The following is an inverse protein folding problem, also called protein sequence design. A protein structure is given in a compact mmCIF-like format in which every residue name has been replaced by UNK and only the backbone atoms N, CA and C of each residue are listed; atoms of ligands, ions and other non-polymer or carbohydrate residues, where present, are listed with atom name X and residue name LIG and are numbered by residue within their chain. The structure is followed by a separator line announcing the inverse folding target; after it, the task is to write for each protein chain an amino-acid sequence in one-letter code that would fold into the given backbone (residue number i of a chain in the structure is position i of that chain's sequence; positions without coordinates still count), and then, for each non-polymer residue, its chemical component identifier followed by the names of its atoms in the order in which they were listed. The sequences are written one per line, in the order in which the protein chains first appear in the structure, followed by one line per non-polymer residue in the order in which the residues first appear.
data_IF_165479086058
#
_entry.id   IF_165479086058
#
_cell.length_a   1.000
_cell.length_b   1.000
_cell.length_c   1.000
_cell.angle_alpha   90.00
_cell.angle_beta   90.00
_cell.angle_gamma   90.00
#
_symmetry.space_group_name_H-M   'P 1'
#
loop_
_entity.id
_entity.type
_entity.pdbx_description
1 polymer ?
#
# COMPACT_ATOMS: atom_id res chain seq x y z
N UNK A 1 11.16 22.78 30.98
CA UNK A 1 12.19 22.34 30.15
C UNK A 1 12.09 20.99 29.82
N UNK A 2 11.16 20.35 30.74
CA UNK A 2 11.03 18.68 30.73
C UNK A 2 10.51 18.48 29.26
N UNK A 3 9.54 19.15 28.32
CA UNK A 3 9.07 18.55 27.48
C UNK A 3 9.94 18.21 25.71
N UNK A 4 11.18 19.28 25.41
CA UNK A 4 12.56 19.02 25.01
C UNK A 4 12.95 17.18 25.04
N UNK A 5 13.47 16.93 25.99
CA UNK A 5 13.79 15.92 26.49
C UNK A 5 13.55 14.35 25.70
N UNK A 6 11.65 14.65 26.15
CA UNK A 6 11.20 13.66 25.28
C UNK A 6 11.20 13.23 23.75
N UNK A 7 10.55 14.75 23.31
CA UNK A 7 11.08 14.81 21.91
C UNK A 7 12.54 13.71 21.29
N UNK A 8 13.74 14.21 22.00
CA UNK A 8 14.66 13.71 21.63
C UNK A 8 14.83 12.45 21.63
N UNK A 9 14.48 11.70 22.80
CA UNK A 9 14.25 10.09 22.97
C UNK A 9 13.97 9.84 22.16
N UNK A 10 12.53 9.70 21.89
CA UNK A 10 11.23 9.87 20.73
C UNK A 10 11.94 9.34 19.13
N UNK A 11 13.12 10.50 18.93
CA UNK A 11 13.53 10.82 17.38
C UNK A 11 14.75 9.36 17.70
N UNK A 12 15.43 9.16 18.79
CA UNK A 12 17.05 8.50 18.79
C UNK A 12 16.27 6.97 18.69
N UNK A 13 15.03 6.31 19.28
CA UNK A 13 14.98 5.06 19.30
C UNK A 13 14.23 4.75 17.82
N UNK A 14 13.53 5.71 17.25
CA UNK A 14 13.53 5.68 15.53
C UNK A 14 14.72 5.42 14.32
N UNK A 15 15.80 6.31 15.19
CA UNK A 15 17.03 5.94 14.37
C UNK A 15 17.25 4.40 14.70
N UNK A 16 17.22 4.16 15.88
CA UNK A 16 17.84 2.66 16.02
C UNK A 16 17.14 1.28 15.36
N UNK A 17 15.97 1.63 15.33
CA UNK A 17 15.00 0.71 14.34
C UNK A 17 15.20 0.96 13.05
N UNK A 18 15.25 2.05 12.54
CA UNK A 18 15.71 1.71 10.99
C UNK A 18 17.26 1.35 10.94
N UNK A 19 17.86 1.78 11.50
CA UNK A 19 19.26 0.90 11.14
C UNK A 19 19.51 -0.59 11.31
N UNK A 20 18.74 -1.37 12.31
CA UNK A 20 18.13 -2.69 12.86
C UNK A 20 17.55 -3.14 11.44
N UNK A 21 16.75 -2.48 10.85
CA UNK A 21 15.76 -2.94 9.72
C UNK A 21 16.54 -3.17 8.33
N UNK A 22 17.44 -1.94 7.53
CA UNK A 22 18.82 -1.85 7.02
C UNK A 22 19.85 -2.95 7.14
N UNK A 23 20.05 -3.54 8.76
CA UNK A 23 21.35 -4.40 8.68
C UNK A 23 20.83 -6.08 8.21
N UNK A 24 19.43 -6.16 8.57
CA UNK A 24 18.81 -7.42 7.84
C UNK A 24 18.36 -7.80 6.64
N UNK A 25 18.76 -6.99 5.61
CA UNK A 25 18.34 -7.30 4.54
C UNK A 25 19.55 -7.11 3.89
N UNK A 26 20.90 -7.54 4.03
CA UNK A 26 22.44 -7.30 2.94
C UNK A 26 22.70 -8.97 3.55
N UNK A 27 22.04 -9.93 3.77
CA UNK A 27 22.79 -11.70 3.97
C UNK A 27 21.50 -12.35 3.26
N UNK A 28 21.76 -12.57 1.68
CA UNK A 28 21.23 -13.20 1.34
C UNK A 28 21.69 -13.63 -0.37
N UNK A 29 22.65 -13.25 -0.26
CA UNK A 29 23.61 -13.62 -1.60
C UNK A 29 24.63 -15.40 -1.43
N UNK A 30 23.98 -16.35 -1.97
CA UNK A 30 24.74 -17.78 -2.05
C UNK A 30 23.89 -18.49 -3.39
N UNK A 31 24.70 -18.50 -4.33
CA UNK A 31 24.85 -19.00 -5.37
C UNK A 31 24.22 -20.53 -5.74
N UNK A 32 24.10 -21.26 -6.94
CA UNK A 32 24.79 -21.18 -8.12
C UNK A 32 24.30 -22.69 -8.84
N UNK A 33 23.65 -22.50 -9.72
CA UNK A 33 23.37 -23.67 -10.33
C UNK A 33 24.12 -23.48 -12.06
N UNK A 34 24.95 -23.90 -12.34
CA UNK A 34 25.09 -24.48 -14.10
C UNK A 34 24.40 -25.42 -14.51
N UNK A 35 23.77 -25.56 -15.62
CA UNK A 35 23.42 -26.44 -16.76
C UNK A 35 23.01 -26.20 -17.78
N UNK A 36 24.11 -26.50 -18.91
CA UNK A 36 23.97 -27.24 -20.28
C UNK A 36 23.07 -26.46 -20.86
N UNK A 37 24.34 -25.83 -22.16
CA UNK A 37 24.03 -25.77 -23.76
C UNK A 37 24.05 -27.32 -24.34
N UNK A 38 23.15 -27.50 -24.90
CA UNK A 38 23.11 -28.67 -26.04
C UNK A 38 23.51 -28.25 -27.55
N UNK A 39 24.71 -28.74 -27.52
CA UNK A 39 25.71 -28.35 -29.03
C UNK A 39 25.04 -28.44 -30.37
N UNK A 40 25.55 -27.91 -31.40
CA UNK A 40 25.31 -28.59 -32.54
C UNK A 40 25.63 -29.50 -33.36
N UNK A 41 25.54 -30.12 -33.87
CA UNK A 41 26.04 -31.18 -35.08
C UNK A 41 26.36 -30.64 -36.20
N UNK A 42 27.19 -31.57 -36.57
CA UNK A 42 28.13 -30.89 -38.02
C UNK A 42 27.36 -32.14 -38.80
N UNK A 43 27.25 -31.52 -40.32
CA UNK A 43 27.47 -32.48 -41.39
C UNK A 43 27.26 -33.64 -41.30
N UNK A 44 26.53 -34.24 -42.23
CA UNK A 44 26.44 -35.27 -43.62
C UNK A 44 25.74 -34.38 -44.63
N UNK A 45 26.85 -34.15 -45.40
CA UNK A 45 27.11 -33.76 -47.12
C UNK A 45 26.80 -35.29 -47.64
N UNK A 46 25.73 -35.68 -48.42
CA UNK A 46 25.20 -36.72 -49.23
C UNK A 46 24.70 -35.89 -50.66
N UNK A 47 25.99 -35.86 -51.43
CA UNK A 47 26.30 -35.60 -53.04
C UNK A 47 24.98 -36.69 -53.69
N UNK A 48 24.08 -36.76 -54.32
CA UNK A 48 23.14 -37.31 -55.57
C UNK A 48 22.44 -36.59 -56.50
N UNK A 49 22.21 -36.75 -57.64
CA UNK A 49 22.47 -36.19 -59.21
C UNK A 49 21.82 -35.11 -58.71
N UNK A 50 21.89 -33.53 -59.90
CA UNK A 50 20.51 -33.08 -60.39
C UNK A 50 19.76 -33.48 -61.73
N UNK A 51 19.03 -33.87 -61.56
CA UNK A 51 18.21 -34.04 -63.13
C UNK A 51 17.78 -32.01 -63.40
N UNK A 52 17.97 -31.52 -64.73
CA UNK A 52 17.58 -30.35 -64.88
C UNK A 52 16.37 -29.93 -65.12
N UNK A 53 16.01 -28.06 -65.29
CA UNK A 53 14.71 -27.85 -65.95
C UNK A 53 13.92 -27.94 -65.57
N UNK A 54 13.41 -27.10 -64.45
CA UNK A 54 12.14 -26.03 -63.98
C UNK A 54 12.61 -24.54 -63.73
N UNK A 55 12.20 -23.74 -64.59
CA UNK A 55 12.11 -22.30 -64.78
C UNK A 55 11.47 -21.41 -63.19
N UNK A 56 12.38 -20.36 -62.75
CA UNK A 56 12.04 -20.17 -61.88
C UNK A 56 10.91 -19.22 -61.55
N UNK A 57 10.30 -20.04 -60.70
CA UNK A 57 8.86 -19.05 -60.36
C UNK A 57 9.14 -17.95 -59.60
N UNK A 58 8.47 -16.49 -59.99
CA UNK A 58 8.71 -15.38 -59.33
C UNK A 58 8.41 -15.53 -57.82
N UNK A 59 9.12 -14.44 -56.48
CA UNK A 59 8.52 -14.68 -55.38
C UNK A 59 7.44 -14.27 -55.32
N UNK A 60 6.53 -14.39 -54.43
CA UNK A 60 5.32 -13.85 -54.33
C UNK A 60 5.21 -12.47 -53.83
N UNK A 61 5.10 -11.20 -54.61
CA UNK A 61 5.05 -9.89 -54.24
C UNK A 61 4.91 -9.92 -52.68
N UNK A 62 5.68 -9.80 -52.09
CA UNK A 62 5.59 -8.87 -50.43
C UNK A 62 4.98 -7.68 -50.34
N UNK A 63 5.00 -6.72 -51.62
CA UNK A 63 4.09 -5.55 -51.41
C UNK A 63 2.46 -5.94 -51.00
N UNK A 64 2.12 -7.06 -51.68
CA UNK A 64 0.34 -7.67 -51.47
C UNK A 64 0.26 -7.85 -49.51
N UNK A 65 1.21 -8.48 -49.18
CA UNK A 65 0.82 -8.80 -47.59
C UNK A 65 0.81 -7.67 -46.65
N UNK A 66 2.54 -7.12 -47.10
CA UNK A 66 1.88 -5.71 -46.42
C UNK A 66 1.18 -4.58 -46.51
N UNK A 67 0.46 -4.53 -47.81
CA UNK A 67 -0.82 -3.86 -47.88
C UNK A 67 -2.06 -4.53 -47.31
N UNK A 68 -1.98 -5.72 -47.40
CA UNK A 68 -3.10 -6.27 -46.58
C UNK A 68 -3.31 -6.20 -45.05
N UNK A 69 -1.75 -6.23 -44.20
CA UNK A 69 -1.86 -5.75 -43.28
C UNK A 69 -1.64 -4.28 -42.63
N UNK A 70 -1.80 -3.86 -43.76
CA UNK A 70 -1.46 -2.32 -43.22
C UNK A 70 -3.38 -1.34 -43.60
N UNK A 71 -4.07 -1.85 -44.57
CA UNK A 71 -5.46 -1.98 -44.65
C UNK A 71 -6.22 -2.88 -43.80
N UNK A 72 -5.87 -3.72 -43.06
CA UNK A 72 -6.24 -4.26 -42.03
C UNK A 72 -6.30 -3.34 -40.69
N UNK A 73 -4.77 -2.82 -40.21
CA UNK A 73 -4.71 -2.17 -38.88
C UNK A 73 -5.44 -1.05 -39.18
N UNK A 74 -4.99 -0.38 -40.70
CA UNK A 74 -6.52 0.87 -41.09
C UNK A 74 -7.73 0.77 -40.45
N UNK A 75 -8.57 -0.55 -40.96
CA UNK A 75 -9.68 -0.65 -40.96
C UNK A 75 -9.77 -1.19 -39.30
N UNK A 76 -9.06 -1.37 -38.54
CA UNK A 76 -9.13 -1.85 -37.01
C UNK A 76 -8.62 -0.15 -36.35
N UNK A 77 -8.34 0.38 -36.73
CA UNK A 77 -7.80 1.39 -36.12
C UNK A 77 -8.69 2.47 -36.00
N UNK A 78 -9.67 2.65 -36.91
CA UNK A 78 -10.56 3.85 -37.17
C UNK A 78 -11.62 4.29 -36.22
N UNK A 79 -11.74 2.81 -35.97
CA UNK A 79 -13.58 2.26 -35.10
C UNK A 79 -13.27 1.74 -34.03
N UNK A 80 -12.18 1.82 -33.33
CA UNK A 80 -12.14 1.57 -31.97
C UNK A 80 -11.68 2.69 -30.85
N UNK A 81 -11.00 3.14 -31.20
CA UNK A 81 -10.16 4.72 -31.07
C UNK A 81 -11.47 5.25 -30.26
N UNK A 82 -12.10 5.80 -30.55
CA UNK A 82 -13.40 6.59 -29.85
C UNK A 82 -13.82 5.77 -28.48
N UNK A 83 -14.29 4.50 -29.13
CA UNK A 83 -14.81 3.71 -27.74
C UNK A 83 -13.50 3.54 -26.40
N UNK A 84 -12.19 3.25 -26.85
CA UNK A 84 -11.42 3.17 -25.57
C UNK A 84 -11.05 4.20 -24.79
N UNK A 85 -11.20 5.45 -25.66
CA UNK A 85 -10.50 6.59 -24.85
C UNK A 85 -11.64 7.51 -23.95
N UNK A 86 -13.26 6.84 -24.36
CA UNK A 86 -13.72 6.73 -23.37
C UNK A 86 -14.18 5.98 -22.11
N UNK A 87 -13.58 4.92 -22.52
CA UNK A 87 -14.10 3.60 -21.20
C UNK A 87 -12.82 4.07 -20.24
N UNK A 88 -11.63 4.44 -20.70
CA UNK A 88 -10.53 4.83 -20.05
C UNK A 88 -10.83 5.99 -19.29
N UNK A 89 -11.37 7.20 -19.40
CA UNK A 89 -11.90 8.61 -19.11
C UNK A 89 -12.35 8.13 -17.87
N UNK A 90 -13.57 6.92 -18.15
CA UNK A 90 -14.59 6.90 -17.09
C UNK A 90 -14.34 6.00 -16.18
N UNK A 91 -13.09 4.98 -16.53
CA UNK A 91 -12.23 3.97 -15.69
C UNK A 91 -11.10 4.83 -14.72
N UNK A 92 -10.60 6.25 -15.16
CA UNK A 92 -9.76 7.18 -14.44
C UNK A 92 -10.86 8.22 -13.34
N UNK A 93 -11.97 8.31 -13.88
CA UNK A 93 -12.91 9.03 -12.95
C UNK A 93 -13.58 8.41 -11.86
N UNK A 94 -13.82 6.88 -12.41
CA UNK A 94 -14.37 5.63 -10.90
C UNK A 94 -13.14 5.98 -10.04
N UNK A 95 -11.58 5.69 -10.43
CA UNK A 95 -10.61 5.63 -9.85
C UNK A 95 -10.37 7.10 -8.52
N UNK A 96 -10.82 8.16 -9.57
CA UNK A 96 -10.58 9.04 -8.52
C UNK A 96 -11.63 9.30 -7.43
N UNK A 97 -13.10 9.12 -7.79
CA UNK A 97 -13.84 9.26 -7.05
C UNK A 97 -14.33 7.96 -5.95
N UNK A 98 -13.43 6.69 -5.78
CA UNK A 98 -13.47 6.05 -4.90
C UNK A 98 -11.67 6.02 -4.04
N UNK A 99 -11.10 7.35 -5.07
CA UNK A 99 -9.87 7.27 -3.80
C UNK A 99 -10.81 9.03 -2.82
N UNK A 100 -11.33 9.60 -3.31
CA UNK A 100 -11.79 10.75 -2.18
C UNK A 100 -12.96 9.37 -1.37
N UNK A 101 -13.54 9.01 -1.79
CA UNK A 101 -14.23 8.22 -0.94
C UNK A 101 -13.89 7.40 0.10
N UNK A 102 -11.89 7.10 -0.17
CA UNK A 102 -11.13 6.46 0.98
C UNK A 102 -10.69 7.33 1.46
N UNK A 103 -10.37 8.71 1.29
CA UNK A 103 -9.89 9.48 1.67
C UNK A 103 -11.16 9.94 3.31
N UNK A 104 -12.25 10.32 2.92
CA UNK A 104 -13.62 10.63 3.37
C UNK A 104 -13.61 9.69 4.30
N UNK A 105 -13.60 8.26 4.17
CA UNK A 105 -13.69 7.33 5.19
C UNK A 105 -12.82 7.36 5.94
N UNK A 106 -11.08 7.97 5.87
CA UNK A 106 -10.05 7.57 6.51
C UNK A 106 -10.24 8.98 7.62
N UNK A 107 -10.46 10.12 6.88
CA UNK A 107 -10.92 11.29 8.09
C UNK A 107 -11.95 11.00 9.11
N UNK A 108 -12.61 10.55 9.07
CA UNK A 108 -13.85 10.21 9.54
C UNK A 108 -13.63 8.75 10.48
N UNK A 109 -12.50 8.10 10.40
CA UNK A 109 -12.12 7.06 10.67
C UNK A 109 -10.67 7.41 12.48
N UNK A 110 -10.22 8.70 11.26
CA UNK A 110 -9.60 9.30 12.43
C UNK A 110 -10.29 10.24 13.79
N UNK A 111 -11.33 11.02 13.13
CA UNK A 111 -11.81 11.66 14.19
C UNK A 111 -12.72 10.70 14.98
N UNK A 112 -13.39 9.56 14.49
CA UNK A 112 -13.21 8.39 15.54
C UNK A 112 -12.16 8.14 16.51
N UNK A 113 -11.20 7.93 15.92
CA UNK A 113 -10.31 7.84 17.12
C UNK A 113 -10.12 8.56 17.94
N UNK A 114 -9.97 10.16 17.81
CA UNK A 114 -10.07 10.96 18.57
C UNK A 114 -10.65 10.92 19.58
N UNK A 115 -12.32 10.66 19.10
CA UNK A 115 -13.40 10.39 20.49
C UNK A 115 -12.82 9.47 20.94
N UNK A 116 -12.53 8.38 20.80
CA UNK A 116 -12.09 7.40 21.35
C UNK A 116 -11.26 7.34 22.33
N UNK A 117 -9.58 7.98 21.73
CA UNK A 117 -8.88 8.62 22.72
C UNK A 117 -9.07 9.45 23.85
N UNK A 118 -9.90 10.89 23.67
CA UNK A 118 -10.77 11.44 24.43
C UNK A 118 -11.75 10.67 25.69
N UNK A 119 -11.92 9.72 25.38
CA UNK A 119 -13.11 9.44 25.92
C UNK A 119 -12.42 8.46 27.05
N UNK A 120 -10.77 7.98 26.71
CA UNK A 120 -9.82 7.18 27.58
C UNK A 120 -8.84 8.28 28.52
N UNK A 121 -8.88 9.23 27.97
CA UNK A 121 -8.35 10.74 29.21
C UNK A 121 -9.27 10.78 30.05
N UNK A 122 -10.44 11.08 30.19
CA UNK A 122 -11.60 10.90 30.91
C UNK A 122 -11.74 9.96 32.27
N UNK A 123 -11.54 9.11 31.53
CA UNK A 123 -11.79 7.75 32.13
C UNK A 123 -10.73 7.96 33.33
N UNK A 124 -8.97 8.03 32.71
CA UNK A 124 -8.29 8.27 33.61
C UNK A 124 -8.45 9.64 34.35
N UNK A 125 -8.76 10.91 34.33
CA UNK A 125 -9.39 11.85 34.82
C UNK A 125 -10.33 11.06 36.46
N UNK A 126 -11.15 10.38 36.12
CA UNK A 126 -11.75 9.52 36.95
C UNK A 126 -11.16 8.84 37.99
N UNK A 127 -9.97 8.04 37.18
CA UNK A 127 -9.51 7.13 38.45
C UNK A 127 -8.65 7.71 38.93
N UNK A 128 -8.01 9.05 38.77
CA UNK A 128 -7.45 9.58 39.45
C UNK A 128 -8.35 10.44 40.92
N UNK A 129 -9.68 10.82 40.77
CA UNK A 129 -10.38 11.23 41.71
C UNK A 129 -10.91 10.06 42.76
N UNK A 130 -10.98 9.28 42.16
CA UNK A 130 -10.95 7.89 43.12
C UNK A 130 -9.89 7.25 44.02
N UNK A 131 -8.48 7.91 43.46
CA UNK A 131 -7.27 7.92 43.96
C UNK A 131 -7.46 8.82 45.18
N UNK A 132 -7.67 9.95 45.03
CA UNK A 132 -7.55 11.15 45.84
C UNK A 132 -9.10 10.79 46.86
N UNK A 133 -10.05 9.84 46.33
CA UNK A 133 -11.20 9.67 47.37
C UNK A 133 -10.53 8.58 48.04
N UNK A 134 -9.89 7.92 47.63
CA UNK A 134 -9.14 6.51 48.74
C UNK A 134 -8.27 7.30 49.77
N UNK A 135 -7.42 8.00 49.71
CA UNK A 135 -6.47 8.82 50.11
C UNK A 135 -7.28 9.38 51.83
N UNK A 136 -8.52 10.26 51.03
CA UNK A 136 -9.55 10.30 52.17
C UNK A 136 -10.16 9.48 53.08
N UNK A 137 -10.46 8.19 52.35
CA UNK A 137 -10.56 7.10 53.10
C UNK A 137 -9.69 6.81 54.12
N UNK A 138 -8.92 6.88 53.51
CA UNK A 138 -7.32 5.87 54.56
C UNK A 138 -7.51 7.01 55.65
N UNK A 139 -6.93 8.47 55.71
CA UNK A 139 -7.13 9.06 56.61
C UNK A 139 -8.55 9.44 57.58
N UNK A 140 -9.42 8.77 57.01
CA UNK A 140 -10.49 8.63 57.99
C UNK A 140 -10.11 6.94 58.45
N UNK A 141 -9.23 6.31 58.21
CA UNK A 141 -9.32 5.02 59.40
C UNK A 141 -9.55 3.95 58.34
N UNK A 142 -10.70 4.15 57.50
CA UNK A 142 -11.41 3.45 56.76
C UNK A 142 -10.31 2.74 55.42
N UNK A 143 -9.58 1.65 55.71
CA UNK A 143 -8.85 0.87 54.91
C UNK A 143 -9.32 0.20 54.09
N UNK A 144 -9.96 -0.46 54.61
CA UNK A 144 -10.98 -1.79 53.33
C UNK A 144 -11.74 -0.69 52.21
N UNK A 145 -12.12 0.41 52.39
CA UNK A 145 -12.50 1.15 51.43
C UNK A 145 -11.74 1.92 50.95
N UNK A 146 -10.66 2.50 51.01
CA UNK A 146 -9.59 2.95 50.42
C UNK A 146 -9.43 1.72 49.42
N UNK A 147 -9.11 0.82 49.67
CA UNK A 147 -8.03 -0.25 48.94
C UNK A 147 -9.58 -0.47 47.96
N UNK A 148 -10.39 -0.82 48.41
CA UNK A 148 -11.34 -0.95 47.38
C UNK A 148 -11.13 0.19 46.50
N UNK A 149 -11.56 1.64 46.70
CA UNK A 149 -11.34 2.26 45.82
C UNK A 149 -10.51 2.70 45.08
N UNK A 150 -9.32 2.31 45.63
CA UNK A 150 -7.33 2.41 44.84
C UNK A 150 -7.39 0.73 44.14
N UNK A 151 -8.25 -0.45 43.90
CA UNK A 151 -8.77 -1.04 43.11
C UNK A 151 -9.37 -0.64 41.50
N UNK A 152 -10.42 0.16 42.03
CA UNK A 152 -11.22 0.56 41.03
C UNK A 152 -10.37 1.40 40.12
N UNK A 153 -9.84 2.30 41.00
CA UNK A 153 -9.09 3.31 40.15
C UNK A 153 -8.27 2.56 39.02
N UNK A 154 -7.22 1.88 39.93
CA UNK A 154 -6.46 1.06 39.16
C UNK A 154 -6.94 0.33 37.59
N UNK A 155 -8.34 -0.36 38.20
CA UNK A 155 -8.85 -1.02 36.68
C UNK A 155 -9.59 0.02 35.74
N UNK A 156 -9.57 1.34 36.08
CA UNK A 156 -10.25 2.60 35.41
C UNK A 156 -9.37 3.03 34.27
N UNK A 157 -8.11 3.39 35.03
CA UNK A 157 -6.98 4.38 34.45
C UNK A 157 -6.58 2.78 33.05
N UNK A 158 -6.55 1.76 33.78
CA UNK A 158 -6.12 0.51 32.49
C UNK A 158 -7.32 0.64 31.45
N UNK A 159 -8.41 0.65 31.76
CA UNK A 159 -9.58 1.08 30.95
C UNK A 159 -9.19 2.10 29.97
N UNK A 160 -8.77 3.61 30.29
CA UNK A 160 -8.66 4.58 29.93
C UNK A 160 -7.35 4.60 28.66
N UNK A 161 -6.41 3.86 29.34
CA UNK A 161 -5.29 3.81 28.60
C UNK A 161 -5.45 2.42 27.63
N UNK A 162 -6.49 1.69 27.84
CA UNK A 162 -6.87 0.56 26.20
C UNK A 162 -8.03 1.22 25.41
N UNK A 163 -8.26 3.10 25.95
CA UNK A 163 -8.99 2.95 24.91
C UNK A 163 -8.11 4.07 24.39
N UNK A 164 -7.82 4.90 24.74
CA UNK A 164 -6.11 5.87 24.49
C UNK A 164 -5.73 5.33 22.66
N UNK A 165 -4.71 3.63 23.40
CA UNK A 165 -4.16 3.07 22.64
C UNK A 165 -5.22 2.43 21.44
N UNK A 166 -6.47 1.97 21.12
CA UNK A 166 -7.57 1.68 20.03
C UNK A 166 -7.82 3.48 19.65
N UNK A 167 -7.81 4.60 20.11
CA UNK A 167 -8.29 5.67 19.46
C UNK A 167 -6.89 5.96 18.44
N UNK A 168 -5.47 5.96 18.89
CA UNK A 168 -4.42 5.88 18.21
C UNK A 168 -4.47 4.95 16.89
N UNK A 169 -5.30 3.59 16.98
CA UNK A 169 -5.03 2.31 16.34
C UNK A 169 -5.33 2.66 15.03
N UNK A 170 -7.06 3.93 15.90
CA UNK A 170 -7.91 3.92 14.69
C UNK A 170 -7.79 5.61 13.53
N UNK A 171 -6.75 6.04 14.23
CA UNK A 171 -5.85 7.47 13.32
C UNK A 171 -4.90 6.78 12.43
N UNK A 172 -4.01 6.27 12.94
CA UNK A 172 -3.29 5.14 12.50
C UNK A 172 -4.02 4.51 10.97
N UNK A 173 -5.23 3.81 11.29
CA UNK A 173 -5.74 3.40 9.84
C UNK A 173 -6.47 4.30 9.06
N UNK A 174 -7.16 5.53 9.45
CA UNK A 174 -7.54 6.96 8.99
C UNK A 174 -6.48 6.86 8.06
N UNK A 175 -5.24 7.65 8.57
CA UNK A 175 -4.35 7.95 7.74
C UNK A 175 -4.07 7.05 6.13
N UNK A 176 -4.00 5.89 6.52
CA UNK A 176 -4.03 4.71 5.78
C UNK A 176 -4.38 4.73 4.84
N UNK A 177 -5.93 4.83 5.02
CA UNK A 177 -6.89 4.83 4.39
C UNK A 177 -6.87 5.98 3.43
N UNK A 178 -6.50 7.53 3.85
CA UNK A 178 -6.25 8.44 3.13
C UNK A 178 -5.37 8.24 2.09
N UNK A 179 -3.90 8.17 2.48
CA UNK A 179 -2.73 7.23 1.87
C UNK A 179 -3.20 6.73 0.81
N UNK A 180 -3.63 5.74 0.69
CA UNK A 180 -4.30 4.85 -0.42
C UNK A 180 -5.53 5.38 -1.11
N UNK A 181 -6.07 6.41 -0.72
CA UNK A 181 -7.55 7.23 -1.57
C UNK A 181 -6.46 7.84 -2.42
N UNK A 182 -5.26 8.57 -1.97
CA UNK A 182 -4.14 9.29 -2.86
C UNK A 182 -3.41 8.57 -4.10
N UNK A 183 -3.44 7.66 -3.74
CA UNK A 183 -2.86 7.00 -4.39
C UNK A 183 -3.80 6.56 -5.92
N UNK A 184 -4.98 6.02 -5.61
CA UNK A 184 -6.04 5.73 -6.35
C UNK A 184 -6.27 6.93 -7.27
N UNK A 185 -6.48 8.23 -6.63
CA UNK A 185 -6.69 9.71 -7.36
C UNK A 185 -5.83 9.37 -8.18
N UNK A 186 -4.19 9.58 -7.90
CA UNK A 186 -3.10 9.78 -8.75
C UNK A 186 -2.92 8.88 -9.93
N UNK A 187 -3.47 7.58 -9.76
CA UNK A 187 -3.81 6.67 -10.64
C UNK A 187 -4.74 6.66 -11.53
N UNK A 188 -6.15 7.43 -11.30
CA UNK A 188 -7.04 7.69 -12.03
C UNK A 188 -6.80 9.11 -12.70
N UNK A 189 -6.18 9.82 -12.57
CA UNK A 189 -5.21 10.97 -13.55
C UNK A 189 -4.43 10.55 -14.18
N UNK A 190 -3.55 9.49 -13.65
CA UNK A 190 -2.52 9.00 -15.00
C UNK A 190 -3.64 8.18 -15.96
N UNK A 191 -4.45 7.68 -15.82
CA UNK A 191 -5.67 6.94 -16.87
C UNK A 191 -6.21 7.94 -17.70
N UNK A 192 -6.31 9.12 -17.15
CA UNK A 192 -6.97 10.26 -18.08
C UNK A 192 -5.51 10.67 -18.78
N UNK A 193 -4.45 11.06 -18.46
CA UNK A 193 -3.13 11.26 -19.48
C UNK A 193 -3.12 10.39 -19.98
N UNK A 194 -3.00 9.29 -19.99
CA UNK A 194 -2.09 8.31 -20.37
C UNK A 194 -2.22 7.60 -21.87
N UNK A 195 -2.89 8.30 -22.66
CA UNK A 195 -3.44 7.78 -24.29
C UNK A 195 -2.76 8.75 -25.28
N UNK A 196 -1.75 9.71 -24.63
CA UNK A 196 -1.21 11.02 -25.48
C UNK A 196 0.29 10.57 -26.10
N UNK A 197 0.77 9.18 -25.50
CA UNK A 197 2.34 8.98 -25.36
C UNK A 197 3.07 8.11 -25.85
N UNK A 198 2.65 7.21 -27.35
CA UNK A 198 3.00 6.36 -27.98
C UNK A 198 3.15 6.42 -29.48
#
# INVERSE_FOLDING_TARGET
MLAGKYKEIKMANKIIAVAVLVSCFSFGAYAQDDAAQPQQPAVVQNEAPVPADVKPAEPPQEGRVQGWLRKWRERKGENTAPVEKKEDAVAGEKMENQGERLQERGEKREERGERVEEKGERMQEQAQKMEEQAAKQREKGNETAADKLERNAKRKANRGEALENKGERMQGQGERMQKRGEKRERRGERKHKGKGRR
#
